data_IF_788005577249
#
_entry.id   IF_788005577249
#
_cell.length_a   1.000
_cell.length_b   1.000
_cell.length_c   1.000
_cell.angle_alpha   90.00
_cell.angle_beta   90.00
_cell.angle_gamma   90.00
#
_symmetry.space_group_name_H-M   'P 1'
#
loop_
_entity.id
_entity.type
_entity.pdbx_description
1 polymer ?
#
# COMPACT_ATOMS: atom_id res chain seq x y z
N UNK A 1 -18.40 -30.89 -9.37
CA UNK A 1 -17.60 -29.60 -9.64
C UNK A 1 -17.77 -29.40 -8.34
N UNK A 2 -16.45 -29.33 -7.56
CA UNK A 2 -15.71 -28.34 -6.92
C UNK A 2 -15.77 -27.06 -6.83
N UNK A 3 -16.52 -26.53 -6.42
CA UNK A 3 -16.44 -24.38 -7.21
C UNK A 3 -15.04 -24.57 -5.62
N UNK A 4 -13.61 -23.97 -5.89
CA UNK A 4 -12.73 -23.67 -5.59
C UNK A 4 -12.95 -21.84 -5.04
N UNK A 5 -13.31 -21.82 -3.18
CA UNK A 5 -13.74 -21.08 -3.04
C UNK A 5 -12.44 -19.98 -2.82
N UNK A 6 -11.70 -18.87 -2.94
CA UNK A 6 -10.60 -17.81 -1.77
C UNK A 6 -11.09 -18.54 -0.53
N UNK A 7 -9.86 -18.81 0.03
CA UNK A 7 -9.59 -19.08 1.49
C UNK A 7 -9.59 -18.08 2.30
N UNK A 8 -10.14 -17.91 3.64
CA UNK A 8 -10.33 -16.52 4.54
C UNK A 8 -8.13 -16.18 4.70
N UNK A 9 -7.59 -17.47 4.41
CA UNK A 9 -6.22 -16.62 4.96
C UNK A 9 -5.37 -16.48 3.25
N UNK A 10 -6.25 -16.39 2.07
CA UNK A 10 -5.73 -15.64 1.19
C UNK A 10 -5.90 -14.52 1.33
N UNK A 11 -7.47 -13.56 1.93
CA UNK A 11 -7.12 -12.43 1.78
C UNK A 11 -6.09 -11.96 2.90
N UNK A 12 -6.42 -12.05 4.44
CA UNK A 12 -5.12 -12.35 5.08
C UNK A 12 -3.94 -12.25 4.63
N UNK A 13 -2.95 -12.49 3.78
CA UNK A 13 -2.17 -12.63 3.12
C UNK A 13 -2.32 -11.42 2.25
N UNK A 14 -2.99 -11.27 1.37
CA UNK A 14 -3.51 -9.88 0.48
C UNK A 14 -3.00 -8.48 1.49
N UNK A 15 -3.77 -8.38 2.35
CA UNK A 15 -4.13 -7.61 3.51
C UNK A 15 -2.23 -7.52 3.69
N UNK A 16 -1.80 -8.45 4.37
CA UNK A 16 -0.45 -8.29 5.17
C UNK A 16 0.69 -7.57 4.10
N UNK A 17 0.68 -7.96 2.18
CA UNK A 17 1.22 -7.62 1.82
C UNK A 17 1.17 -6.49 1.17
N UNK A 18 -0.28 -6.00 1.39
CA UNK A 18 -1.06 -4.84 1.10
C UNK A 18 -0.02 -3.19 1.78
N UNK A 19 -0.56 -3.56 3.23
CA UNK A 19 -0.27 -3.07 4.15
C UNK A 19 1.21 -2.72 4.34
N UNK A 20 1.92 -3.76 4.19
CA UNK A 20 3.96 -3.94 4.08
C UNK A 20 3.98 -3.50 3.08
N UNK A 21 3.85 -2.93 1.77
CA UNK A 21 4.68 -2.51 0.58
C UNK A 21 3.94 -0.97 0.35
N UNK A 22 2.87 -0.71 1.02
CA UNK A 22 2.18 0.57 1.15
C UNK A 22 2.99 1.14 2.04
N UNK A 23 2.98 0.78 3.33
CA UNK A 23 3.80 1.25 4.57
C UNK A 23 4.95 1.82 4.50
N UNK A 24 5.73 0.99 3.67
CA UNK A 24 7.41 0.99 3.09
C UNK A 24 7.19 2.44 2.05
N UNK A 25 6.00 2.05 1.17
CA UNK A 25 6.24 3.08 -0.35
C UNK A 25 5.78 4.42 0.42
N UNK A 26 5.11 4.51 1.73
CA UNK A 26 4.72 5.37 2.15
C UNK A 26 5.84 6.33 3.00
N UNK A 27 6.54 5.25 3.96
CA UNK A 27 7.99 5.67 4.54
C UNK A 27 8.84 6.44 3.79
N UNK A 28 8.85 5.77 2.35
CA UNK A 28 10.23 6.16 1.56
C UNK A 28 9.71 7.63 1.31
N UNK A 29 8.32 7.84 0.27
CA UNK A 29 7.67 9.26 0.02
C UNK A 29 8.21 10.32 1.12
N UNK A 30 7.49 9.83 2.37
CA UNK A 30 7.74 10.51 3.49
C UNK A 30 9.04 10.49 3.89
N UNK A 31 10.16 10.43 3.82
CA UNK A 31 11.50 10.40 3.65
C UNK A 31 11.97 11.26 3.01
N UNK A 32 11.45 11.26 1.95
CA UNK A 32 12.01 12.06 0.51
C UNK A 32 11.83 13.50 0.62
N UNK A 33 10.68 13.66 0.85
CA UNK A 33 9.34 15.05 1.27
C UNK A 33 9.99 15.83 2.38
N UNK A 34 10.20 14.98 3.71
CA UNK A 34 10.83 15.31 5.04
C UNK A 34 12.41 16.13 4.47
N UNK A 35 13.02 15.13 3.87
CA UNK A 35 14.63 15.55 3.38
C UNK A 35 14.44 17.09 2.49
N UNK A 36 14.31 17.05 1.54
CA UNK A 36 13.98 18.08 0.77
C UNK A 36 13.17 19.30 1.54
N UNK A 37 12.66 19.33 2.76
CA UNK A 37 11.72 19.77 3.43
C UNK A 37 11.60 21.15 2.86
N UNK A 38 10.41 20.93 1.54
CA UNK A 38 9.83 22.17 0.54
C UNK A 38 9.10 23.01 1.73
N UNK A 39 9.39 24.32 1.59
CA UNK A 39 9.24 25.59 1.68
C UNK A 39 9.12 25.59 3.58
N UNK A 40 10.13 24.57 4.06
CA UNK A 40 10.24 24.17 5.58
C UNK A 40 9.72 23.93 6.30
N UNK A 41 8.52 23.14 5.57
CA UNK A 41 7.44 23.12 6.42
C UNK A 41 7.91 21.56 7.62
N UNK A 42 8.21 20.53 7.07
CA UNK A 42 8.30 19.16 8.11
C UNK A 42 9.82 19.50 8.78
N UNK A 43 10.84 20.12 8.74
CA UNK A 43 11.50 20.96 10.08
C UNK A 43 12.10 22.20 9.89
N UNK A 44 11.91 23.15 11.40
CA UNK A 44 12.86 24.11 11.03
C UNK A 44 13.88 24.06 12.30
N UNK A 45 14.04 25.94 12.83
CA UNK A 45 14.89 25.65 14.19
C UNK A 45 14.36 24.66 15.57
N UNK A 46 12.82 24.82 15.20
CA UNK A 46 12.49 24.66 16.24
C UNK A 46 12.53 22.69 16.22
N UNK A 47 12.51 21.99 15.76
CA UNK A 47 12.75 20.65 15.11
C UNK A 47 12.01 20.60 14.11
N UNK A 48 11.42 19.01 14.31
CA UNK A 48 10.68 18.26 13.32
C UNK A 48 9.14 18.25 13.69
N UNK A 49 8.48 19.21 12.37
CA UNK A 49 7.02 18.90 12.63
C UNK A 49 5.74 17.63 12.51
N UNK A 50 5.80 16.88 13.35
CA UNK A 50 5.61 15.28 13.50
C UNK A 50 4.25 14.92 12.92
N UNK A 51 3.48 16.17 13.22
CA UNK A 51 1.93 16.17 12.45
C UNK A 51 2.56 16.20 11.07
N UNK A 52 3.06 17.16 10.40
CA UNK A 52 3.39 17.36 9.13
C UNK A 52 3.65 15.96 8.48
N UNK A 53 4.60 15.48 9.38
CA UNK A 53 5.01 14.06 8.58
C UNK A 53 4.17 12.80 8.86
N UNK A 54 3.41 12.86 9.90
CA UNK A 54 2.43 11.77 10.08
C UNK A 54 0.85 12.12 8.85
N UNK A 55 0.59 12.98 8.45
CA UNK A 55 -0.23 13.60 7.47
C UNK A 55 0.42 12.97 6.52
N UNK A 56 1.74 13.54 5.86
CA UNK A 56 2.51 13.22 4.59
C UNK A 56 1.99 11.83 4.42
N UNK A 57 2.38 10.86 5.70
CA UNK A 57 2.85 9.60 5.66
C UNK A 57 1.39 9.01 5.37
N UNK A 58 0.28 9.47 5.82
CA UNK A 58 -0.86 8.37 5.65
C UNK A 58 -1.47 8.99 4.02
N UNK A 59 -0.85 10.31 3.64
CA UNK A 59 -1.37 10.63 2.38
C UNK A 59 -1.33 9.79 1.20
N UNK A 60 0.33 9.23 1.61
CA UNK A 60 0.73 8.25 0.70
C UNK A 60 0.26 7.12 0.99
N UNK A 61 -0.01 6.83 2.47
CA UNK A 61 0.00 5.31 2.61
C UNK A 61 -2.04 4.91 1.92
N UNK A 62 -2.67 5.65 2.54
CA UNK A 62 -4.22 5.39 2.26
C UNK A 62 -4.52 5.18 0.59
N UNK A 63 -3.98 6.05 -0.07
CA UNK A 63 -3.96 5.73 -2.07
C UNK A 63 -3.25 4.02 -2.41
N UNK A 64 -2.40 4.35 -1.64
CA UNK A 64 -1.21 2.96 -1.67
C UNK A 64 -1.61 1.76 -1.60
N UNK A 65 -2.09 1.44 -0.37
CA UNK A 65 -2.84 0.19 -0.14
C UNK A 65 -3.98 -0.01 -0.92
N UNK A 66 -5.29 0.69 -1.05
CA UNK A 66 -6.19 0.18 -1.82
C UNK A 66 -5.63 0.57 -3.04
N UNK A 67 -4.91 0.50 -3.77
CA UNK A 67 -4.32 0.38 -5.10
C UNK A 67 -3.48 -1.19 -5.44
N UNK A 68 -3.01 -1.32 -4.12
CA UNK A 68 -2.06 -2.89 -4.08
C UNK A 68 -3.23 -3.66 -3.53
N UNK A 69 -3.92 -3.62 -2.71
CA UNK A 69 -5.31 -4.24 -2.80
C UNK A 69 -5.75 -4.95 -3.99
N UNK A 70 -6.27 -3.93 -4.56
CA UNK A 70 -7.13 -3.68 -5.72
C UNK A 70 -6.57 -4.66 -6.76
N UNK A 71 -5.09 -4.52 -6.81
CA UNK A 71 -4.01 -5.21 -8.05
C UNK A 71 -4.14 -6.11 -7.41
N UNK A 72 -3.64 -6.85 -6.94
CA UNK A 72 -3.70 -7.96 -5.87
C UNK A 72 -4.63 -8.83 -6.27
N UNK A 73 -6.12 -8.41 -6.34
CA UNK A 73 -6.92 -9.34 -6.16
C UNK A 73 -7.45 -9.39 -7.50
N UNK A 74 -7.25 -8.31 -8.47
CA UNK A 74 -7.49 -8.31 -9.91
C UNK A 74 -6.13 -9.25 -10.38
N UNK A 75 -5.12 -9.44 -10.14
CA UNK A 75 -4.32 -10.33 -10.56
C UNK A 75 -5.16 -11.73 -10.24
N UNK A 76 -5.08 -12.09 -9.19
CA UNK A 76 -5.81 -13.28 -8.61
C UNK A 76 -6.60 -14.03 -9.13
N UNK A 77 -7.59 -12.81 -9.95
CA UNK A 77 -8.78 -13.26 -10.53
C UNK A 77 -8.74 -13.47 -11.90
N UNK A 78 -7.74 -12.68 -12.91
CA UNK A 78 -7.06 -12.85 -13.78
C UNK A 78 -6.48 -14.29 -13.93
N UNK A 79 -5.70 -14.70 -13.23
CA UNK A 79 -4.80 -16.15 -12.89
C UNK A 79 -5.78 -17.07 -12.73
N UNK A 80 -7.20 -17.08 -11.99
CA UNK A 80 -7.99 -18.01 -11.95
C UNK A 80 -8.44 -18.05 -12.81
N UNK A 81 -9.07 -17.28 -13.91
CA UNK A 81 -9.80 -17.30 -15.05
C UNK A 81 -9.21 -17.82 -16.46
N UNK A 82 -7.84 -17.70 -16.26
CA UNK A 82 -6.68 -18.25 -17.17
C UNK A 82 -6.91 -19.81 -17.00
N UNK A 83 -6.45 -20.03 -15.77
CA UNK A 83 -6.42 -21.71 -15.32
C UNK A 83 -7.58 -22.76 -15.83
N UNK A 84 -9.13 -21.74 -15.54
CA UNK A 84 -10.24 -22.61 -15.62
C UNK A 84 -10.71 -22.38 -17.43
N UNK A 85 -9.64 -21.98 -18.23
CA UNK A 85 -9.58 -21.86 -19.72
C UNK A 85 -9.19 -22.76 -20.57
N UNK A 86 -8.05 -23.24 -19.36
CA UNK A 86 -6.93 -24.51 -19.93
C UNK A 86 -7.85 -25.96 -20.19
N UNK A 87 -7.79 -26.44 -21.74
CA UNK A 87 -8.54 -27.72 -22.00
C UNK A 87 -8.13 -29.06 -21.03
#
# INVERSE_FOLDING_TARGET
MSKRRFSPGFFAKVLVVGIAGSALLAAVMTALDWRKNPAGIFHGPDGTHWAIVGETFFSWFWPALSAAVLLILLAASLRHAVRRSRP
#
